data_IF_788998617674
#
_entry.id   IF_788998617674
#
_cell.length_a   1.000
_cell.length_b   1.000
_cell.length_c   1.000
_cell.angle_alpha   90.00
_cell.angle_beta   90.00
_cell.angle_gamma   90.00
#
_symmetry.space_group_name_H-M   'P 1'
#
loop_
_entity.id
_entity.type
_entity.pdbx_description
1 polymer ?
#
# COMPACT_ATOMS: atom_id res chain seq x y z
N UNK A 1 -13.39 43.34 -5.12
CA UNK A 1 -13.39 41.53 -5.37
C UNK A 1 -11.96 41.17 -4.44
N UNK A 2 -12.29 40.22 -3.50
CA UNK A 2 -11.42 39.98 -2.95
C UNK A 2 -10.68 39.19 -4.22
N UNK A 3 -8.76 38.61 -3.08
CA UNK A 3 -8.03 38.03 -4.18
C UNK A 3 -8.63 36.05 -4.06
N UNK A 4 -9.30 35.90 -3.12
CA UNK A 4 -9.98 34.76 -3.01
C UNK A 4 -11.02 34.40 -3.98
N UNK A 5 -11.82 35.59 -4.79
CA UNK A 5 -12.68 34.80 -6.33
C UNK A 5 -11.95 34.94 -7.49
N UNK A 6 -10.54 35.14 -7.35
CA UNK A 6 -10.23 35.35 -8.67
C UNK A 6 -9.12 33.40 -8.67
N UNK A 7 -9.00 32.84 -7.14
CA UNK A 7 -8.52 31.44 -7.07
C UNK A 7 -9.48 30.69 -6.27
N UNK A 8 -9.31 28.95 -6.78
CA UNK A 8 -10.35 27.99 -6.39
C UNK A 8 -8.80 27.34 -5.63
N UNK A 9 -9.41 27.03 -4.30
CA UNK A 9 -8.84 26.00 -3.85
C UNK A 9 -9.31 24.53 -4.01
N UNK A 10 -7.94 23.49 -4.76
CA UNK A 10 -7.97 22.68 -4.97
C UNK A 10 -7.20 21.35 -3.70
N UNK A 11 -7.86 20.92 -2.96
CA UNK A 11 -6.81 20.19 -1.92
C UNK A 11 -6.97 19.21 -1.63
N UNK A 12 -6.04 18.00 -1.99
CA UNK A 12 -5.84 16.89 -1.62
C UNK A 12 -5.66 16.12 -0.54
N UNK A 13 -5.94 15.33 -0.28
CA UNK A 13 -5.29 14.36 1.05
C UNK A 13 -5.03 13.06 0.72
N UNK A 14 -3.35 12.87 1.08
CA UNK A 14 -2.60 11.63 0.85
C UNK A 14 -2.63 10.45 2.33
N UNK A 15 -2.79 9.61 2.57
CA UNK A 15 -2.89 8.93 3.58
C UNK A 15 -2.07 7.58 3.37
N UNK A 16 -0.86 7.33 4.83
CA UNK A 16 -0.61 6.23 4.15
C UNK A 16 -1.14 4.92 5.53
N UNK A 17 -1.38 4.09 5.19
CA UNK A 17 -1.82 3.04 6.26
C UNK A 17 -0.88 1.78 6.31
N UNK A 18 -0.85 1.17 7.44
CA UNK A 18 -0.27 0.21 7.54
C UNK A 18 -0.98 -0.66 8.03
N UNK A 19 -1.40 -2.26 7.54
CA UNK A 19 -2.38 -2.73 8.09
C UNK A 19 -1.88 -3.86 8.63
N UNK A 20 -2.18 -4.20 10.45
CA UNK A 20 -2.01 -5.14 10.83
C UNK A 20 -2.17 -6.25 10.87
N UNK A 21 -1.61 -6.60 9.83
CA UNK A 21 -1.30 -8.99 9.16
C UNK A 21 -0.16 -8.81 9.46
N UNK A 22 0.13 -10.40 9.97
CA UNK A 22 1.38 -10.72 10.17
C UNK A 22 2.23 -11.44 9.07
N UNK A 23 1.46 -10.98 8.04
CA UNK A 23 2.41 -11.04 6.42
C UNK A 23 2.26 -9.88 5.66
N UNK A 24 3.24 -9.64 4.97
CA UNK A 24 2.85 -8.40 3.86
C UNK A 24 1.77 -8.89 2.72
N UNK A 25 1.27 -7.67 1.95
CA UNK A 25 0.49 -7.98 1.75
C UNK A 25 0.75 -8.87 0.03
N UNK A 26 1.56 -8.84 -0.82
CA UNK A 26 1.99 -9.99 -2.03
C UNK A 26 2.83 -11.45 -1.23
N UNK A 27 3.75 -11.30 -0.05
CA UNK A 27 4.05 -12.42 -0.02
C UNK A 27 4.00 -12.84 1.57
N UNK A 28 4.64 -13.81 1.97
CA UNK A 28 4.56 -14.62 3.22
C UNK A 28 5.50 -13.84 4.04
N UNK A 29 6.62 -12.92 4.37
CA UNK A 29 7.64 -12.74 4.74
C UNK A 29 6.83 -11.67 5.65
N UNK A 30 7.64 -11.91 7.18
CA UNK A 30 6.89 -11.33 8.30
C UNK A 30 6.71 -9.13 8.26
N UNK A 31 5.74 -8.80 8.56
CA UNK A 31 5.40 -7.37 8.46
C UNK A 31 5.46 -6.66 9.85
N UNK A 32 6.04 -7.57 11.19
CA UNK A 32 6.41 -6.93 12.28
C UNK A 32 6.90 -6.17 12.12
N UNK A 33 6.68 -4.79 13.09
CA UNK A 33 7.71 -3.49 13.41
C UNK A 33 8.81 -3.76 14.14
N UNK A 34 9.58 -2.84 13.66
CA UNK A 34 10.62 -2.62 14.39
C UNK A 34 11.74 -4.05 13.82
N UNK A 35 11.54 -4.74 13.12
CA UNK A 35 12.68 -5.97 12.80
C UNK A 35 14.03 -5.24 12.30
N UNK A 36 15.41 -6.16 12.84
CA UNK A 36 16.52 -5.95 12.00
C UNK A 36 16.26 -5.58 10.55
N UNK A 37 17.48 -4.59 10.18
CA UNK A 37 17.18 -4.73 8.90
C UNK A 37 18.03 -6.17 8.07
N UNK A 38 17.13 -6.08 6.87
CA UNK A 38 17.18 -7.07 5.96
C UNK A 38 16.65 -8.19 6.29
N UNK A 39 15.79 -8.36 7.31
CA UNK A 39 15.75 -9.81 7.72
C UNK A 39 14.53 -10.46 7.51
N UNK A 40 13.39 -9.75 7.06
CA UNK A 40 12.09 -9.73 6.57
C UNK A 40 11.83 -9.45 5.34
N UNK A 41 12.93 -10.46 3.90
CA UNK A 41 12.55 -10.51 2.94
C UNK A 41 12.83 -11.90 2.36
N UNK A 42 12.06 -11.99 1.40
CA UNK A 42 12.55 -13.50 0.55
C UNK A 42 12.59 -12.97 -1.13
N UNK A 43 12.84 -14.22 -1.86
CA UNK A 43 13.22 -13.99 -2.99
C UNK A 43 12.04 -12.78 -3.28
N UNK A 44 10.46 -13.07 -3.35
CA UNK A 44 9.39 -12.49 -3.70
C UNK A 44 9.82 -10.67 -3.55
N UNK A 45 10.06 -10.34 -2.36
CA UNK A 45 10.59 -9.40 -1.62
C UNK A 45 11.29 -8.57 -2.62
N UNK A 46 12.51 -9.53 -2.55
CA UNK A 46 13.58 -8.63 -3.45
C UNK A 46 13.51 -8.57 -4.85
N UNK A 47 12.67 -8.86 -5.29
CA UNK A 47 12.72 -8.67 -6.71
C UNK A 47 13.51 -9.92 -8.08
N UNK A 48 13.74 -11.18 -7.22
CA UNK A 48 14.43 -12.04 -7.67
C UNK A 48 13.45 -12.95 -9.68
N UNK A 49 14.56 -12.90 -10.47
CA UNK A 49 13.91 -13.07 -11.80
C UNK A 49 13.03 -14.48 -11.65
N UNK A 50 11.70 -14.88 -11.73
CA UNK A 50 10.76 -15.42 -12.14
C UNK A 50 10.06 -15.95 -10.84
N UNK A 51 10.07 -15.05 -9.42
CA UNK A 51 9.11 -14.95 -9.15
C UNK A 51 7.89 -14.10 -8.52
N UNK A 52 6.89 -14.60 -8.52
CA UNK A 52 5.18 -13.87 -8.53
C UNK A 52 4.94 -13.53 -6.94
N UNK A 53 4.25 -12.31 -6.97
CA UNK A 53 3.21 -11.86 -5.72
C UNK A 53 2.09 -13.33 -5.36
N UNK A 54 2.20 -13.43 -4.03
CA UNK A 54 1.40 -14.03 -3.51
C UNK A 54 0.27 -13.17 -2.92
N UNK A 55 -0.91 -13.53 -2.87
CA UNK A 55 -1.91 -12.33 -2.41
C UNK A 55 -1.97 -12.63 -0.50
N UNK A 56 -1.87 -11.90 0.11
CA UNK A 56 -2.48 -12.17 1.48
C UNK A 56 -3.75 -11.92 1.81
N UNK A 57 -4.68 -13.04 2.29
CA UNK A 57 -5.47 -12.49 1.67
C UNK A 57 -6.31 -11.76 3.29
N UNK A 58 -5.79 -11.67 4.30
CA UNK A 58 -6.36 -10.67 5.58
C UNK A 58 -5.92 -9.13 5.03
N UNK A 59 -4.91 -8.83 4.16
CA UNK A 59 -4.53 -7.56 3.93
C UNK A 59 -6.29 -7.32 2.87
N UNK A 60 -6.13 -8.12 1.77
CA UNK A 60 -7.72 -7.85 0.92
C UNK A 60 -8.85 -7.39 2.22
N UNK A 61 -9.34 -8.49 3.29
CA UNK A 61 -10.47 -8.40 3.95
C UNK A 61 -9.94 -6.83 4.63
N UNK A 62 -9.27 -6.76 5.64
CA UNK A 62 -8.45 -5.29 6.25
C UNK A 62 -9.35 -3.86 4.91
N UNK A 63 -8.28 -3.93 3.88
CA UNK A 63 -8.39 -2.96 3.02
C UNK A 63 -10.01 -3.02 2.23
N UNK A 64 -10.83 -4.20 2.17
CA UNK A 64 -12.20 -3.96 1.96
C UNK A 64 -13.04 -3.55 3.06
N UNK A 65 -12.67 -3.29 4.08
CA UNK A 65 -13.61 -2.90 5.64
C UNK A 65 -12.77 -1.62 5.86
N UNK A 66 -12.04 -1.11 5.41
CA UNK A 66 -11.69 0.77 5.30
C UNK A 66 -12.27 0.69 4.42
N UNK A 67 -12.21 0.17 3.20
CA UNK A 67 -13.33 0.85 2.07
C UNK A 67 -14.63 0.98 2.63
N UNK A 68 -15.44 0.14 2.90
CA UNK A 68 -16.59 -0.36 3.50
C UNK A 68 -17.04 1.19 4.44
N UNK A 69 -15.61 1.47 5.49
CA UNK A 69 -15.94 2.31 6.98
C UNK A 69 -16.21 4.16 6.06
N UNK A 70 -15.38 3.98 4.68
CA UNK A 70 -14.91 5.81 3.89
C UNK A 70 -16.10 5.69 3.45
N UNK A 71 -16.94 4.75 3.43
CA UNK A 71 -18.15 4.95 1.80
C UNK A 71 -17.65 4.74 -0.07
N UNK A 72 -16.49 4.00 0.30
CA UNK A 72 -16.09 3.69 -1.52
C UNK A 72 -16.72 2.69 -1.95
N UNK A 73 -16.94 2.76 -3.49
CA UNK A 73 -17.10 1.72 -3.83
C UNK A 73 -15.91 0.50 -4.49
N UNK A 74 -16.60 -0.57 -3.92
CA UNK A 74 -15.56 -1.82 -3.68
C UNK A 74 -15.40 -2.60 -5.17
N UNK A 75 -14.54 -2.81 -5.91
CA UNK A 75 -14.04 -2.95 -7.38
C UNK A 75 -14.31 -4.89 -6.88
N UNK A 76 -14.45 -5.82 -7.40
CA UNK A 76 -14.28 -7.06 -7.45
C UNK A 76 -13.33 -7.42 -8.54
N UNK A 77 -13.09 -6.73 -9.13
CA UNK A 77 -12.35 -7.40 -10.28
C UNK A 77 -10.32 -6.35 -10.67
N UNK A 78 -9.91 -6.53 -9.63
CA UNK A 78 -8.41 -5.58 -9.42
C UNK A 78 -7.23 -6.09 -10.14
N UNK A 79 -6.12 -5.57 -10.05
CA UNK A 79 -5.22 -5.87 -10.38
C UNK A 79 -3.85 -5.22 -9.74
N UNK A 80 -3.02 -6.13 -9.27
CA UNK A 80 -1.86 -5.25 -8.38
C UNK A 80 -0.77 -4.67 -9.44
N UNK A 81 -0.60 -3.54 -8.93
CA UNK A 81 0.83 -2.63 -9.53
C UNK A 81 1.72 -2.68 -8.83
N UNK A 82 3.15 -3.08 -9.16
CA UNK A 82 4.28 -2.59 -8.94
C UNK A 82 5.02 -1.32 -8.52
N UNK A 83 5.23 -1.01 -7.54
CA UNK A 83 6.34 0.69 -7.69
C UNK A 83 7.21 -0.08 -7.44
N UNK A 84 8.76 -0.10 -7.80
CA UNK A 84 9.71 0.32 -7.47
C UNK A 84 10.65 1.18 -7.28
N UNK A 85 11.25 1.60 -6.01
CA UNK A 85 11.77 2.92 -5.97
C UNK A 85 13.40 3.01 -5.08
N UNK A 86 13.63 3.50 -5.48
CA UNK A 86 15.47 3.51 -5.14
C UNK A 86 16.03 4.39 -4.52
N UNK A 87 15.13 5.34 -4.16
CA UNK A 87 15.87 6.45 -3.17
C UNK A 87 15.55 6.33 -1.51
N UNK A 88 16.03 6.60 -1.04
CA UNK A 88 15.64 6.54 0.99
C UNK A 88 14.27 7.40 1.26
N UNK A 89 13.33 7.85 0.63
CA UNK A 89 11.88 8.37 0.97
C UNK A 89 11.40 7.06 0.78
N UNK A 90 9.71 7.88 0.75
CA UNK A 90 8.81 6.70 1.12
C UNK A 90 8.05 6.59 -0.52
N UNK A 91 8.28 5.40 -1.02
CA UNK A 91 7.59 5.28 -2.10
C UNK A 91 5.94 4.71 -2.01
N UNK A 92 5.15 5.89 -3.08
CA UNK A 92 3.72 5.56 -2.85
C UNK A 92 3.03 5.03 -4.39
N UNK A 93 2.67 3.89 -4.57
CA UNK A 93 2.10 3.66 -5.55
C UNK A 93 0.56 3.52 -5.77
#
# INVERSE_FOLDING_TARGET
MSVYDKYKAVIGLEIHAQLSTEAKAFCSDSAAYGGAPNTQVSPISLGHPGTLPKLNKRQVEFAVKMGLACGSDIRRHNKFARKNYFYPDLPKG
#
